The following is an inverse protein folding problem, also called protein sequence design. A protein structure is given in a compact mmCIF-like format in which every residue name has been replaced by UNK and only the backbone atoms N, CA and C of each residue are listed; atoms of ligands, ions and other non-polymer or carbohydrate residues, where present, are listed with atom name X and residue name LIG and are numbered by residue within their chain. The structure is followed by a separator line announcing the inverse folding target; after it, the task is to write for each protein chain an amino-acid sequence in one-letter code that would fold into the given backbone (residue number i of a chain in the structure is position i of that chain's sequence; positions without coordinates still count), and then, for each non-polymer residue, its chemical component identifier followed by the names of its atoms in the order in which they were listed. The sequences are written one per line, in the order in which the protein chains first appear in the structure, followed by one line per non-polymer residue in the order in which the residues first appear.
data_IF_700828519250
#
_entry.id   IF_700828519250
#
_cell.length_a   1.000
_cell.length_b   1.000
_cell.length_c   1.000
_cell.angle_alpha   90.00
_cell.angle_beta   90.00
_cell.angle_gamma   90.00
#
_symmetry.space_group_name_H-M   'P 1'
#
loop_
_entity.id
_entity.type
_entity.pdbx_description
1 polymer ?
#
# COMPACT_ATOMS: atom_id res chain seq x y z
N UNK A 1 -16.42 10.83 -22.77
CA UNK A 1 -17.35 10.97 -22.24
C UNK A 1 -16.38 10.71 -21.02
N UNK A 2 -16.87 11.85 -19.87
CA UNK A 2 -16.83 11.84 -18.58
C UNK A 2 -17.45 10.89 -17.57
N UNK A 3 -16.76 9.66 -17.27
CA UNK A 3 -17.40 8.73 -16.75
C UNK A 3 -17.40 9.24 -15.32
N UNK A 4 -18.24 9.94 -14.46
CA UNK A 4 -17.93 10.62 -13.38
C UNK A 4 -19.65 11.61 -12.96
N UNK A 5 -19.95 11.71 -11.52
CA UNK A 5 -20.76 12.77 -11.03
C UNK A 5 -20.51 13.86 -11.42
N UNK A 6 -21.69 15.30 -11.73
CA UNK A 6 -21.10 16.30 -12.00
C UNK A 6 -20.78 16.42 -10.38
N UNK A 7 -19.68 17.72 -10.68
CA UNK A 7 -19.01 18.70 -9.21
C UNK A 7 -20.17 19.01 -8.72
N UNK A 8 -20.98 18.97 -7.40
CA UNK A 8 -21.74 19.62 -6.69
C UNK A 8 -22.89 18.57 -6.31
N UNK A 9 -22.83 17.69 -7.32
CA UNK A 9 -24.22 16.43 -7.03
C UNK A 9 -24.39 16.04 -5.65
N UNK A 10 -25.04 15.91 -4.89
CA UNK A 10 -25.45 15.42 -3.34
C UNK A 10 -25.95 13.85 -3.90
N UNK A 11 -24.93 12.74 -3.55
CA UNK A 11 -25.73 11.66 -3.29
C UNK A 11 -26.08 11.26 -1.81
N UNK A 12 -26.93 10.00 -1.72
CA UNK A 12 -27.31 9.64 -1.21
C UNK A 12 -26.29 8.23 -0.25
N UNK A 13 -25.68 8.18 0.64
CA UNK A 13 -24.65 7.74 0.77
C UNK A 13 -24.38 6.94 2.09
N UNK A 14 -24.11 5.40 2.49
CA UNK A 14 -24.08 4.44 3.46
C UNK A 14 -22.86 4.49 3.96
N UNK A 15 -22.85 4.82 5.63
CA UNK A 15 -21.37 5.17 6.52
C UNK A 15 -21.27 3.51 6.20
N UNK A 16 -20.14 3.22 6.00
CA UNK A 16 -19.26 1.99 5.70
C UNK A 16 -18.69 1.57 7.30
N UNK A 17 -19.02 2.28 8.49
CA UNK A 17 -18.63 2.27 9.85
C UNK A 17 -19.72 1.90 10.80
N UNK A 18 -20.98 2.50 10.29
CA UNK A 18 -22.49 2.24 11.28
C UNK A 18 -23.52 1.83 10.19
N UNK A 19 -23.64 1.93 9.25
CA UNK A 19 -24.78 1.70 8.34
C UNK A 19 -25.58 3.46 7.90
N UNK A 20 -25.50 4.28 8.96
CA UNK A 20 -25.88 5.89 8.65
C UNK A 20 -25.77 6.08 7.24
N UNK A 21 -27.28 7.00 6.96
CA UNK A 21 -27.44 7.24 5.62
C UNK A 21 -27.35 8.82 5.46
N UNK A 22 -26.78 9.07 4.94
CA UNK A 22 -26.15 10.87 5.01
C UNK A 22 -26.41 11.42 3.16
N UNK A 23 -26.72 12.34 3.31
CA UNK A 23 -26.51 13.25 1.79
C UNK A 23 -25.60 14.00 2.17
N UNK A 24 -24.81 13.82 0.89
CA UNK A 24 -23.20 14.63 1.01
C UNK A 24 -22.84 14.68 -0.30
N UNK A 25 -21.94 15.78 -0.58
CA UNK A 25 -21.35 15.56 -1.75
C UNK A 25 -20.31 15.02 -2.28
N UNK A 26 -20.36 14.30 -3.45
CA UNK A 26 -19.19 13.84 -3.80
C UNK A 26 -18.70 12.50 -3.25
N UNK A 27 -19.61 11.41 -2.45
CA UNK A 27 -18.37 10.74 -1.79
C UNK A 27 -18.55 9.14 -2.74
N UNK A 28 -17.22 9.27 -2.56
CA UNK A 28 -17.34 7.63 -3.21
C UNK A 28 -17.33 6.07 -2.43
N UNK A 29 -17.15 4.98 -2.87
CA UNK A 29 -17.66 3.75 -1.91
C UNK A 29 -17.47 3.37 -0.53
N UNK A 30 -16.29 4.69 0.08
CA UNK A 30 -15.79 4.47 1.73
C UNK A 30 -16.35 5.22 2.02
N UNK A 31 -17.55 6.15 2.11
CA UNK A 31 -17.84 7.09 3.10
C UNK A 31 -18.40 6.72 4.44
N UNK A 32 -17.94 7.74 5.56
CA UNK A 32 -18.36 7.86 6.84
C UNK A 32 -18.72 8.87 7.19
N UNK A 33 -19.97 8.33 7.50
CA UNK A 33 -20.62 10.03 8.51
C UNK A 33 -20.20 10.74 9.18
N UNK A 34 -20.43 11.91 9.90
CA UNK A 34 -19.87 12.99 10.23
C UNK A 34 -19.57 12.56 11.59
N UNK A 35 -20.86 12.07 12.24
CA UNK A 35 -20.42 11.22 13.85
C UNK A 35 -19.58 10.02 13.62
N UNK A 36 -19.23 9.13 13.44
CA UNK A 36 -18.49 8.40 12.64
C UNK A 36 -16.90 8.68 12.48
N UNK A 37 -16.67 9.67 12.09
CA UNK A 37 -15.49 10.67 11.43
C UNK A 37 -15.08 11.29 12.84
N UNK A 38 -15.88 12.09 13.71
CA UNK A 38 -15.28 12.85 14.48
C UNK A 38 -15.46 11.77 16.24
N UNK A 39 -16.03 10.31 15.98
CA UNK A 39 -16.27 10.12 16.92
C UNK A 39 -15.05 8.83 16.83
N UNK A 40 -13.80 8.76 15.90
CA UNK A 40 -12.95 7.68 16.05
C UNK A 40 -12.73 6.69 15.10
N UNK A 41 -14.14 6.67 14.60
CA UNK A 41 -14.70 5.09 13.55
C UNK A 41 -14.03 5.23 12.57
N UNK A 42 -12.87 5.52 12.53
CA UNK A 42 -12.16 5.71 11.00
C UNK A 42 -11.73 4.30 11.19
N UNK A 43 -12.47 3.35 10.55
CA UNK A 43 -11.64 2.18 10.41
C UNK A 43 -10.49 2.34 9.47
N UNK A 44 -9.47 2.29 9.35
CA UNK A 44 -8.14 1.56 9.43
C UNK A 44 -7.32 1.30 10.20
N UNK A 45 -7.62 0.84 11.25
CA UNK A 45 -6.33 0.36 12.18
C UNK A 45 -5.21 -0.77 11.69
N UNK A 46 -5.80 -1.32 10.35
CA UNK A 46 -4.26 -1.82 9.96
C UNK A 46 -3.55 -0.92 9.88
N UNK A 47 -2.25 -0.85 9.96
CA UNK A 47 -1.64 0.35 8.84
C UNK A 47 -1.67 0.10 7.82
N UNK A 48 -1.84 1.43 7.10
CA UNK A 48 -2.18 1.82 5.84
C UNK A 48 -0.86 0.93 5.33
N UNK A 49 0.00 0.72 5.63
CA UNK A 49 0.41 -0.18 5.48
C UNK A 49 1.43 -1.36 5.57
N UNK A 50 0.54 -2.45 5.86
CA UNK A 50 0.26 -4.11 6.69
C UNK A 50 1.44 -4.44 6.06
N UNK A 51 2.31 -4.17 4.65
CA UNK A 51 3.68 -4.89 4.49
C UNK A 51 5.33 -4.25 4.81
N UNK A 52 4.93 -2.93 5.05
CA UNK A 52 6.14 -1.93 5.64
C UNK A 52 6.72 -1.45 3.90
N UNK A 53 5.68 -1.64 3.03
CA UNK A 53 6.47 -1.22 1.51
C UNK A 53 6.15 0.58 1.15
N UNK A 54 5.29 0.72 1.50
CA UNK A 54 5.39 2.00 1.78
C UNK A 54 6.32 3.06 2.68
N UNK A 55 6.24 2.35 3.42
CA UNK A 55 7.25 2.94 4.23
C UNK A 55 8.69 2.68 3.37
N UNK A 56 9.68 1.77 2.98
CA UNK A 56 10.66 1.16 2.35
C UNK A 56 10.48 2.36 1.34
N UNK A 57 9.58 2.55 0.32
CA UNK A 57 9.74 3.42 -0.62
C UNK A 57 10.02 4.85 -0.33
N UNK A 58 9.41 4.78 0.81
CA UNK A 58 9.36 6.23 1.19
C UNK A 58 10.74 6.81 1.89
N UNK A 59 11.22 5.42 2.24
CA UNK A 59 12.87 5.93 2.71
C UNK A 59 13.50 5.59 1.45
N UNK A 60 13.51 5.43 0.50
CA UNK A 60 14.27 4.78 -0.72
C UNK A 60 14.41 6.68 -1.31
N UNK A 61 13.05 7.21 -1.57
CA UNK A 61 12.90 8.69 -1.72
C UNK A 61 13.18 9.61 -1.13
N UNK A 62 13.73 9.28 0.31
CA UNK A 62 14.08 10.53 1.25
C UNK A 62 15.71 10.67 0.40
N UNK A 63 16.81 9.26 1.07
CA UNK A 63 17.30 9.29 0.33
C UNK A 63 17.98 9.67 -1.15
N UNK A 64 17.35 9.11 -1.92
CA UNK A 64 17.35 10.12 -2.71
C UNK A 64 17.53 11.33 -3.52
N UNK A 65 16.75 12.04 -2.60
CA UNK A 65 16.24 13.68 -2.48
C UNK A 65 17.12 13.95 -1.49
N UNK A 66 18.33 13.27 -0.33
CA UNK A 66 18.81 13.84 0.18
C UNK A 66 20.24 13.81 -0.46
N UNK A 67 20.55 12.75 -2.02
CA UNK A 67 21.53 12.39 -2.45
C UNK A 67 22.80 11.32 -2.10
N UNK A 68 21.82 10.35 -1.20
CA UNK A 68 22.57 9.15 -0.29
C UNK A 68 22.61 7.90 -1.48
N UNK A 69 21.35 8.16 -2.35
CA UNK A 69 21.33 7.30 -3.40
C UNK A 69 20.89 8.08 -4.69
N UNK A 70 21.82 7.48 -5.74
CA UNK A 70 20.66 8.31 -6.94
C UNK A 70 19.72 7.69 -7.31
N UNK A 71 19.33 8.30 -8.48
CA UNK A 71 17.90 7.26 -8.98
C UNK A 71 18.04 6.08 -9.48
N UNK A 72 17.09 5.61 -9.89
CA UNK A 72 17.22 4.10 -9.99
C UNK A 72 17.48 4.11 -11.61
N UNK A 73 16.74 4.86 -12.65
CA UNK A 73 17.28 5.66 -13.82
C UNK A 73 18.22 5.70 -14.15
N UNK A 74 20.09 5.99 -13.46
CA UNK A 74 20.92 5.98 -13.16
C UNK A 74 21.41 4.92 -13.62
N UNK A 75 21.03 3.86 -13.34
CA UNK A 75 21.76 2.44 -13.28
C UNK A 75 21.13 1.47 -14.23
N UNK A 76 21.26 0.80 -14.81
CA UNK A 76 21.23 -0.51 -15.57
C UNK A 76 20.47 -1.72 -14.59
N UNK A 77 18.99 -2.60 -14.97
CA UNK A 77 18.84 -3.57 -14.40
C UNK A 77 19.54 -4.58 -13.92
N UNK A 78 19.78 -5.15 -12.91
CA UNK A 78 20.72 -6.20 -12.55
C UNK A 78 20.55 -7.44 -13.13
N UNK A 79 19.24 -7.67 -13.62
CA UNK A 79 18.42 -8.69 -13.81
C UNK A 79 19.02 -9.21 -15.68
N UNK A 80 18.77 -8.00 -16.27
CA UNK A 80 19.03 -7.60 -18.10
C UNK A 80 19.64 -6.81 -18.82
N UNK A 81 20.27 -6.01 -17.84
CA UNK A 81 21.12 -4.94 -18.16
C UNK A 81 20.33 -4.03 -19.08
N UNK A 82 18.98 -4.09 -19.32
CA UNK A 82 18.42 -2.64 -19.72
C UNK A 82 18.16 -1.69 -18.95
N UNK A 83 17.79 -0.19 -19.44
CA UNK A 83 17.41 0.48 -18.02
C UNK A 83 16.73 0.24 -17.41
N UNK A 84 17.43 0.73 -15.85
CA UNK A 84 16.34 0.32 -14.62
C UNK A 84 15.24 1.82 -14.52
N UNK A 85 14.40 0.83 -13.94
CA UNK A 85 13.18 2.31 -14.05
C UNK A 85 12.34 1.72 -12.44
N UNK A 86 12.72 1.18 -11.41
CA UNK A 86 12.52 0.96 -10.27
C UNK A 86 13.42 0.36 -9.51
N UNK A 87 13.73 1.11 -7.89
CA UNK A 87 14.03 0.11 -7.34
C UNK A 87 13.47 -1.22 -6.67
N UNK A 88 14.11 -2.21 -6.43
CA UNK A 88 13.39 -3.71 -5.81
C UNK A 88 13.84 -3.84 -4.28
N UNK A 89 12.61 -3.87 -4.19
CA UNK A 89 13.06 -4.30 -2.49
C UNK A 89 12.72 -5.72 -2.20
N UNK A 90 13.73 -6.64 -1.33
CA UNK A 90 13.50 -7.68 -1.78
C UNK A 90 13.10 -8.08 -0.16
N UNK A 91 13.16 -7.68 0.54
CA UNK A 91 12.95 -7.10 2.38
C UNK A 91 12.44 -5.76 2.67
N UNK A 92 11.41 -5.67 2.64
CA UNK A 92 10.58 -4.63 3.55
C UNK A 92 11.18 -4.16 4.45
N UNK A 93 11.38 -4.72 5.71
CA UNK A 93 12.42 -4.44 6.73
C UNK A 93 14.03 -3.90 6.26
N UNK A 94 13.98 -3.84 5.27
CA UNK A 94 15.64 -3.23 5.31
C UNK A 94 15.01 -2.32 4.08
N UNK A 95 14.73 -1.05 4.33
CA UNK A 95 13.97 -0.11 3.13
C UNK A 95 15.58 0.37 2.43
N UNK A 96 16.49 0.51 2.88
CA UNK A 96 17.61 0.97 1.96
C UNK A 96 18.54 -0.17 1.22
N UNK A 97 17.84 -1.32 1.57
CA UNK A 97 18.58 -2.16 0.78
C UNK A 97 17.89 -2.55 -0.29
N UNK A 98 18.09 -1.76 -1.19
CA UNK A 98 16.96 -2.02 -2.80
C UNK A 98 18.70 -2.65 -3.78
N UNK A 99 17.74 -2.72 -4.72
CA UNK A 99 18.64 -3.31 -6.16
C UNK A 99 17.74 -2.34 -7.46
N UNK A 100 18.71 -1.76 -8.55
CA UNK A 100 17.82 -1.13 -9.39
C UNK A 100 17.51 -2.28 -10.75
N UNK A 101 16.25 -2.35 -11.05
CA UNK A 101 15.69 -3.03 -12.05
C UNK A 101 14.72 -2.32 -12.68
N UNK A 102 14.11 -3.48 -14.08
CA UNK A 102 13.56 -2.50 -14.67
C UNK A 102 12.01 -2.98 -14.26
N UNK A 103 10.73 -2.48 -14.80
CA UNK A 103 9.33 -2.92 -13.97
C UNK A 103 9.14 -4.59 -14.66
N UNK A 104 9.89 -5.21 -16.00
CA UNK A 104 9.38 -6.05 -16.10
C UNK A 104 9.78 -7.43 -15.36
N UNK A 105 11.09 -7.00 -14.44
CA UNK A 105 12.00 -8.26 -13.78
C UNK A 105 11.79 -8.14 -12.51
N UNK A 106 11.13 -6.81 -11.64
CA UNK A 106 10.73 -6.65 -10.82
C UNK A 106 9.00 -7.63 -10.73
N UNK A 107 8.23 -7.24 -11.61
CA UNK A 107 7.21 -8.33 -11.80
C UNK A 107 7.46 -10.07 -11.15
N UNK A 108 8.68 -10.03 -12.29
CA UNK A 108 8.80 -11.61 -12.55
C UNK A 108 9.57 -12.12 -11.36
N UNK A 109 10.34 -11.42 -9.98
CA UNK A 109 10.86 -11.65 -8.89
C UNK A 109 9.97 -11.88 -7.80
N UNK A 110 8.82 -10.90 -7.80
CA UNK A 110 7.28 -11.15 -7.19
C UNK A 110 7.71 -10.09 -5.92
N UNK A 111 6.77 -10.58 -4.82
CA UNK A 111 6.50 -9.70 -3.80
C UNK A 111 7.81 -9.67 -2.88
N UNK A 112 8.22 -8.44 -2.37
CA UNK A 112 9.08 -8.84 -1.31
C UNK A 112 8.40 -9.02 0.17
N UNK A 113 9.31 -9.58 0.70
CA UNK A 113 9.38 -10.20 2.50
C UNK A 113 8.45 -8.51 3.14
N UNK A 114 7.61 -9.22 3.20
CA UNK A 114 7.02 -7.86 4.50
C UNK A 114 7.41 -7.86 5.99
N UNK A 115 7.26 -6.54 6.37
CA UNK A 115 8.13 -6.65 8.17
C UNK A 115 6.70 -7.42 8.97
N UNK A 116 7.76 -8.23 9.44
CA UNK A 116 6.70 -9.16 10.44
C UNK A 116 5.79 -7.96 11.74
N UNK A 117 6.48 -7.22 11.91
CA UNK A 117 5.71 -6.10 12.84
C UNK A 117 4.36 -5.71 12.31
N UNK A 118 4.13 -5.20 10.85
CA UNK A 118 3.54 -4.88 10.19
C UNK A 118 2.14 -6.08 9.76
N UNK A 119 2.51 -6.76 9.24
CA UNK A 119 1.51 -8.01 8.99
C UNK A 119 1.43 -7.97 10.59
N UNK A 120 1.97 -8.92 11.36
CA UNK A 120 0.94 -9.61 12.79
C UNK A 120 0.16 -8.36 13.28
N UNK A 121 0.73 -7.16 13.07
CA UNK A 121 -0.62 -6.05 13.80
C UNK A 121 -1.40 -5.94 12.82
N UNK A 122 -1.17 -6.01 11.26
CA UNK A 122 -2.36 -6.44 10.63
C UNK A 122 -3.43 -7.56 10.67
N UNK A 123 -2.71 -8.26 10.70
CA UNK A 123 -3.08 -9.29 10.80
C UNK A 123 -4.50 -10.02 12.14
N UNK A 124 -4.23 -9.38 13.07
CA UNK A 124 -4.95 -9.10 14.78
C UNK A 124 -5.57 -8.22 14.50
N UNK A 125 -5.35 -6.81 13.66
CA UNK A 125 -6.47 -5.82 13.35
C UNK A 125 -7.92 -6.25 12.64
N UNK A 126 -7.66 -7.39 11.87
CA UNK A 126 -8.55 -7.53 10.77
C UNK A 126 -8.43 -8.71 10.85
N UNK A 127 -8.82 -10.00 11.50
CA UNK A 127 -8.58 -11.34 11.27
C UNK A 127 -9.69 -11.55 9.84
N UNK A 128 -10.66 -10.60 9.58
CA UNK A 128 -11.67 -11.02 8.46
C UNK A 128 -11.18 -10.20 7.62
N UNK A 129 -10.04 -9.05 7.73
CA UNK A 129 -9.94 -8.54 6.13
C UNK A 129 -9.29 -9.81 4.92
N UNK A 130 -9.96 -9.46 4.16
CA UNK A 130 -9.53 -10.07 2.91
C UNK A 130 -7.68 -9.66 2.78
N UNK A 131 -7.33 -10.40 3.81
CA UNK A 131 -6.01 -10.91 3.64
C UNK A 131 -6.02 -11.56 2.13
N UNK A 132 -5.51 -10.61 0.87
CA UNK A 132 -6.06 -11.17 0.07
C UNK A 132 -4.77 -12.72 -0.79
N UNK A 133 -5.50 -13.40 -1.34
CA UNK A 133 -4.84 -14.81 -1.41
C UNK A 133 -3.18 -14.89 -1.18
N UNK A 134 -3.10 -13.60 -1.49
CA UNK A 134 -0.75 -13.59 -1.64
C UNK A 134 -0.70 -13.66 -0.70
N UNK A 135 -1.01 -12.87 0.67
CA UNK A 135 -0.75 -12.71 2.07
C UNK A 135 -0.74 -14.10 2.66
N UNK A 136 -2.04 -14.83 2.53
CA UNK A 136 -2.27 -16.44 2.73
C UNK A 136 -1.35 -17.14 2.04
N UNK A 137 -0.78 -17.11 0.92
CA UNK A 137 -0.07 -17.29 0.10
C UNK A 137 1.64 -17.23 0.96
N UNK A 138 1.77 -16.55 1.48
CA UNK A 138 2.89 -15.78 2.01
C UNK A 138 2.95 -16.73 3.70
N UNK A 139 2.20 -16.81 4.09
CA UNK A 139 1.83 -17.42 5.23
C UNK A 139 1.93 -18.91 5.04
N UNK A 140 1.38 -19.39 4.04
CA UNK A 140 1.16 -20.93 4.32
C UNK A 140 2.87 -21.06 3.46
N UNK A 141 3.68 -20.48 3.04
CA UNK A 141 4.63 -20.73 2.79
C UNK A 141 5.86 -20.76 3.80
N UNK A 142 5.24 -20.29 5.10
CA UNK A 142 6.43 -20.47 5.83
C UNK A 142 7.03 -19.42 6.43
N UNK A 143 6.73 -18.51 5.73
CA UNK A 143 7.51 -16.76 6.40
C UNK A 143 7.01 -16.74 7.63
N UNK A 144 7.77 -16.58 8.66
CA UNK A 144 6.86 -16.13 10.33
C UNK A 144 6.69 -14.89 10.22
N UNK A 145 5.65 -14.93 10.99
CA UNK A 145 4.66 -13.56 10.97
C UNK A 145 5.64 -12.85 11.96
#
# INVERSE_FOLDING_TARGET
MKRGRKPGSLCRCTCVACGAVEVVGGSGGKYRCQACRTAGRYGSVAPADATGGNEAKSAVRRAVRRGELQPATAFDCVDCSKPAQCYDHRDYSKPLDVEPVCTSCNLKRGPAKPRAETLAATLKARPDAYIGKRVRRMLEAGVPA
#
